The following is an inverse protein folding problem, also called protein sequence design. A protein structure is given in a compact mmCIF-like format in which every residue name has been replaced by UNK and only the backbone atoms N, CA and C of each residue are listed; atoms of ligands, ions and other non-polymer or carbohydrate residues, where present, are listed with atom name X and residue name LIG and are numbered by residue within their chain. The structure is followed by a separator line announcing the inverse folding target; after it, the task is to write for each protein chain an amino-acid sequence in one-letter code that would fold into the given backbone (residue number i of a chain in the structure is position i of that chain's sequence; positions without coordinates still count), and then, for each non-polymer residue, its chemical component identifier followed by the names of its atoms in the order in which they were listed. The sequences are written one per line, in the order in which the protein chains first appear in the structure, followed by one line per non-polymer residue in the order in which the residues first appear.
data_IF_745966994849
#
_entry.id   IF_745966994849
#
_cell.length_a   1.000
_cell.length_b   1.000
_cell.length_c   1.000
_cell.angle_alpha   90.00
_cell.angle_beta   90.00
_cell.angle_gamma   90.00
#
_symmetry.space_group_name_H-M   'P 1'
#
loop_
_entity.id
_entity.type
_entity.pdbx_description
1 polymer ?
#
# COMPACT_ATOMS: atom_id res chain seq x y z
N UNK A 1 41.33 28.46 -41.16
CA UNK A 1 41.48 29.37 -40.12
C UNK A 1 40.61 29.01 -39.19
N UNK A 2 40.89 28.29 -37.94
CA UNK A 2 40.19 27.84 -36.73
C UNK A 2 38.27 27.87 -36.88
N UNK A 3 37.67 27.06 -36.91
CA UNK A 3 36.05 27.19 -35.74
C UNK A 3 36.42 26.45 -34.97
N UNK A 4 35.55 26.82 -34.01
CA UNK A 4 35.40 27.17 -32.72
C UNK A 4 34.05 27.01 -32.16
N UNK A 5 33.50 26.12 -31.67
CA UNK A 5 32.23 26.12 -30.35
C UNK A 5 31.31 25.59 -30.75
N UNK A 6 31.09 24.08 -30.53
CA UNK A 6 30.30 23.73 -29.84
C UNK A 6 30.91 21.78 -29.61
N UNK A 7 30.07 21.38 -28.61
CA UNK A 7 30.26 19.92 -27.95
C UNK A 7 31.62 19.94 -27.19
N UNK A 8 31.22 19.05 -25.88
CA UNK A 8 31.48 18.69 -24.66
C UNK A 8 30.48 18.19 -23.30
N UNK A 9 30.01 17.35 -23.66
CA UNK A 9 29.77 16.19 -22.44
C UNK A 9 29.82 14.79 -22.42
N UNK A 10 30.05 14.50 -23.95
CA UNK A 10 30.42 13.05 -24.38
C UNK A 10 31.20 12.29 -24.30
N UNK A 11 32.70 12.98 -24.21
CA UNK A 11 34.01 12.67 -23.96
C UNK A 11 34.83 12.59 -22.90
N UNK A 12 33.90 12.68 -21.82
CA UNK A 12 34.82 12.02 -19.96
C UNK A 12 33.85 11.00 -19.81
N UNK A 13 32.92 10.32 -20.58
CA UNK A 13 32.92 9.30 -20.68
C UNK A 13 33.62 7.76 -21.08
N UNK A 14 34.17 8.44 -22.52
CA UNK A 14 35.02 7.25 -23.26
C UNK A 14 36.16 6.66 -22.83
N UNK A 15 36.70 7.37 -21.54
CA UNK A 15 38.46 7.16 -20.93
C UNK A 15 38.39 6.58 -19.96
N UNK A 16 37.34 5.90 -19.54
CA UNK A 16 37.61 4.86 -18.57
C UNK A 16 36.75 3.39 -18.47
N UNK A 17 36.56 2.59 -19.79
CA UNK A 17 36.41 1.60 -19.95
C UNK A 17 37.92 0.83 -21.17
N UNK A 18 39.11 0.99 -20.27
CA UNK A 18 39.86 0.01 -21.16
C UNK A 18 41.00 -0.57 -19.66
N UNK A 19 40.06 -1.96 -19.10
CA UNK A 19 40.79 -2.95 -18.90
C UNK A 19 40.33 -3.83 -18.19
N UNK A 20 40.31 -4.81 -18.76
CA UNK A 20 39.74 -6.46 -18.77
C UNK A 20 39.87 -7.32 -19.85
N UNK A 21 40.01 -8.77 -20.05
CA UNK A 21 40.37 -9.70 -20.78
C UNK A 21 38.87 -10.04 -21.98
N UNK A 22 39.49 -10.74 -22.76
CA UNK A 22 38.67 -11.43 -24.18
C UNK A 22 38.19 -12.72 -23.73
N UNK A 23 36.88 -12.61 -22.98
CA UNK A 23 36.22 -14.28 -22.67
C UNK A 23 34.79 -13.71 -22.61
N UNK A 24 34.79 -12.71 -22.59
CA UNK A 24 32.92 -12.41 -22.92
C UNK A 24 32.32 -12.39 -24.32
N UNK A 25 33.05 -12.62 -25.30
CA UNK A 25 32.57 -12.64 -26.55
C UNK A 25 31.20 -14.02 -27.07
N UNK A 26 31.64 -14.66 -25.84
CA UNK A 26 30.73 -15.86 -26.16
C UNK A 26 29.37 -16.33 -25.95
N UNK A 27 28.82 -15.28 -25.07
CA UNK A 27 27.52 -15.37 -24.51
C UNK A 27 26.01 -14.85 -25.06
N UNK A 28 26.19 -14.15 -25.61
CA UNK A 28 25.25 -12.99 -26.47
C UNK A 28 24.11 -13.98 -27.77
N UNK A 29 24.39 -14.93 -28.19
CA UNK A 29 23.89 -15.76 -29.25
C UNK A 29 23.85 -16.85 -28.68
N UNK A 30 22.74 -17.44 -28.26
CA UNK A 30 22.21 -18.24 -27.50
C UNK A 30 20.95 -18.56 -26.19
N UNK A 31 20.59 -17.64 -26.54
CA UNK A 31 18.99 -17.43 -25.53
C UNK A 31 17.83 -16.95 -26.35
N UNK A 32 17.43 -17.43 -27.85
CA UNK A 32 15.94 -17.59 -27.99
C UNK A 32 15.65 -18.37 -28.49
N UNK A 33 14.73 -19.18 -27.33
CA UNK A 33 14.50 -20.26 -27.05
C UNK A 33 14.11 -20.68 -25.76
N UNK A 34 13.55 -20.59 -25.11
CA UNK A 34 12.98 -20.95 -23.62
C UNK A 34 11.27 -20.15 -23.68
N UNK A 35 10.34 -20.11 -24.70
CA UNK A 35 9.18 -19.82 -24.11
C UNK A 35 8.56 -20.28 -22.78
N UNK A 36 7.89 -20.00 -21.81
CA UNK A 36 7.73 -20.73 -20.76
C UNK A 36 8.18 -20.96 -19.47
N UNK A 37 8.41 -20.07 -18.75
CA UNK A 37 8.31 -19.25 -17.53
C UNK A 37 7.91 -18.13 -16.87
N UNK A 38 6.86 -18.33 -16.46
CA UNK A 38 5.88 -16.99 -15.95
C UNK A 38 6.36 -17.05 -14.33
N UNK A 39 7.05 -16.06 -13.73
CA UNK A 39 6.68 -16.75 -12.31
C UNK A 39 5.29 -15.52 -11.77
N UNK A 40 4.87 -16.57 -10.87
CA UNK A 40 3.48 -16.03 -10.21
C UNK A 40 3.90 -14.86 -9.73
N UNK A 41 2.98 -13.86 -9.70
CA UNK A 41 2.73 -12.58 -9.13
C UNK A 41 2.78 -12.76 -7.38
N UNK A 42 2.55 -13.45 -7.15
CA UNK A 42 2.80 -13.71 -5.53
C UNK A 42 4.44 -13.92 -5.22
N UNK A 43 5.47 -14.20 -5.47
CA UNK A 43 6.85 -14.53 -5.08
C UNK A 43 7.15 -12.97 -4.82
N UNK A 44 7.14 -12.43 -6.03
CA UNK A 44 7.68 -11.27 -5.95
C UNK A 44 7.51 -10.08 -4.64
N UNK A 45 6.22 -9.91 -4.01
CA UNK A 45 5.64 -9.26 -3.15
C UNK A 45 6.13 -9.70 -2.01
N UNK A 46 6.15 -11.12 -1.67
CA UNK A 46 6.58 -11.90 -0.27
C UNK A 46 8.12 -11.31 -0.26
N UNK A 47 9.00 -11.88 -1.48
CA UNK A 47 10.03 -11.17 -1.45
C UNK A 47 10.49 -9.47 -1.10
N UNK A 48 9.35 -8.43 -1.93
CA UNK A 48 9.17 -7.07 -1.25
C UNK A 48 8.99 -7.17 -0.05
N UNK A 49 8.17 -7.33 0.93
CA UNK A 49 8.01 -7.29 1.75
C UNK A 49 8.42 -7.75 2.88
N UNK A 50 9.41 -8.41 2.57
CA UNK A 50 10.27 -9.43 3.92
C UNK A 50 11.66 -8.25 3.56
N UNK A 51 12.18 -7.35 2.46
CA UNK A 51 12.88 -7.17 2.19
C UNK A 51 12.75 -5.52 3.04
N UNK A 52 11.29 -5.02 2.92
CA UNK A 52 10.82 -3.85 3.85
C UNK A 52 10.89 -3.95 5.06
N UNK A 53 10.77 -4.94 5.31
CA UNK A 53 10.22 -5.28 7.04
C UNK A 53 11.76 -5.61 7.44
N UNK A 54 13.18 -5.94 6.65
CA UNK A 54 13.84 -6.22 6.65
C UNK A 54 14.67 -4.79 7.15
N UNK A 55 14.12 -3.55 5.89
CA UNK A 55 14.83 -2.30 5.95
C UNK A 55 14.62 -1.39 6.87
N UNK A 56 13.07 -1.67 7.71
CA UNK A 56 12.68 -0.98 8.35
C UNK A 56 13.05 -1.26 10.08
N UNK A 57 13.64 -2.50 10.16
CA UNK A 57 13.69 -2.82 11.26
C UNK A 57 15.51 -2.60 11.30
N UNK A 58 15.82 -2.73 10.24
CA UNK A 58 17.20 -2.02 10.71
C UNK A 58 17.71 -0.18 10.79
N UNK A 59 16.56 0.04 10.42
CA UNK A 59 16.25 1.57 10.59
C UNK A 59 15.59 2.41 11.83
N UNK A 60 15.33 1.05 12.77
CA UNK A 60 14.82 1.03 14.13
C UNK A 60 15.71 1.33 15.51
N UNK A 61 16.83 1.04 14.92
CA UNK A 61 18.21 0.50 16.28
C UNK A 61 19.44 1.77 15.91
N UNK A 62 19.17 2.45 14.77
CA UNK A 62 20.15 2.82 14.44
C UNK A 62 20.29 4.17 14.35
N UNK A 63 20.63 4.63 16.00
CA UNK A 63 21.39 5.70 15.98
C UNK A 63 22.76 6.35 15.25
N UNK A 64 22.80 7.14 14.24
CA UNK A 64 24.04 7.44 13.71
C UNK A 64 24.15 8.44 14.28
N UNK A 65 25.47 8.92 14.95
CA UNK A 65 26.07 10.11 15.31
C UNK A 65 26.72 10.81 14.18
N UNK A 66 26.09 11.86 13.42
CA UNK A 66 26.49 12.49 12.84
C UNK A 66 28.17 12.98 12.93
N UNK A 67 28.62 12.95 13.84
CA UNK A 67 29.96 13.23 13.88
C UNK A 67 31.16 12.34 14.08
N UNK A 68 30.35 10.63 14.09
CA UNK A 68 31.54 9.71 14.18
C UNK A 68 31.09 8.43 12.75
N UNK A 69 30.98 9.13 12.01
CA UNK A 69 30.47 8.39 10.71
C UNK A 69 31.74 6.96 10.82
N UNK A 70 31.62 5.86 11.16
CA UNK A 70 32.14 4.12 10.92
C UNK A 70 31.86 3.30 11.74
N UNK A 71 31.09 3.27 12.53
CA UNK A 71 30.98 2.57 13.97
C UNK A 71 29.28 1.70 13.95
N UNK A 72 29.20 0.81 13.09
CA UNK A 72 27.87 0.31 13.09
C UNK A 72 27.47 -1.08 14.13
N UNK A 73 27.91 -0.86 15.33
CA UNK A 73 27.23 -1.95 16.17
C UNK A 73 25.79 -2.99 16.43
N UNK A 74 26.09 -3.96 16.12
CA UNK A 74 24.83 -4.86 15.77
C UNK A 74 25.08 -5.73 17.72
N UNK A 75 24.21 -5.99 18.29
CA UNK A 75 23.98 -6.42 19.35
C UNK A 75 24.58 -8.21 19.27
N UNK A 76 25.43 -8.16 20.35
CA UNK A 76 25.94 -9.56 20.34
C UNK A 76 24.63 -10.96 20.81
N UNK A 77 23.70 -11.58 19.84
CA UNK A 77 22.64 -12.20 19.85
C UNK A 77 21.53 -12.30 19.57
N UNK A 78 22.00 -11.27 18.10
CA UNK A 78 21.07 -11.19 16.89
C UNK A 78 20.68 -12.35 15.52
N UNK A 79 21.97 -13.30 15.63
CA UNK A 79 21.72 -14.51 14.70
C UNK A 79 21.38 -15.41 15.51
N UNK A 80 22.03 -16.10 16.77
CA UNK A 80 21.01 -17.14 17.19
C UNK A 80 19.63 -17.18 17.68
N UNK A 81 18.74 -16.58 17.49
CA UNK A 81 17.34 -16.15 17.31
C UNK A 81 16.51 -17.12 15.88
N UNK A 82 17.43 -17.64 15.09
CA UNK A 82 16.74 -18.16 13.99
C UNK A 82 17.32 -19.74 13.77
N UNK A 83 17.06 -20.39 14.06
CA UNK A 83 17.39 -22.30 14.72
C UNK A 83 17.92 -22.68 13.55
N UNK A 84 18.89 -22.95 13.52
CA UNK A 84 20.02 -23.63 12.48
C UNK A 84 18.86 -25.13 11.38
N UNK A 85 18.20 -24.14 10.01
CA UNK A 85 17.28 -25.38 9.74
C UNK A 85 16.27 -24.71 9.30
N UNK A 86 16.12 -23.34 9.27
CA UNK A 86 14.62 -22.81 8.29
C UNK A 86 15.50 -21.43 7.35
N UNK A 87 16.82 -21.67 7.00
CA UNK A 87 17.28 -20.52 6.49
C UNK A 87 17.69 -21.21 5.58
N UNK A 88 17.04 -21.11 4.18
CA UNK A 88 17.53 -21.80 2.59
C UNK A 88 18.99 -21.39 2.49
N UNK A 89 19.72 -22.93 2.25
CA UNK A 89 21.08 -23.10 2.21
C UNK A 89 21.56 -22.23 1.21
N UNK A 90 21.21 -20.39 0.77
CA UNK A 90 21.83 -19.37 -0.24
C UNK A 90 21.98 -18.46 0.75
N UNK A 91 21.85 -18.60 2.26
CA UNK A 91 22.12 -17.49 3.44
C UNK A 91 23.19 -17.74 4.10
N UNK A 92 23.81 -19.01 4.14
CA UNK A 92 24.95 -19.87 4.42
C UNK A 92 26.43 -18.83 4.63
N UNK A 93 26.31 -18.08 3.22
CA UNK A 93 27.83 -17.26 3.11
C UNK A 93 27.72 -15.66 3.38
N UNK A 94 26.90 -15.51 4.59
CA UNK A 94 27.12 -14.15 4.80
C UNK A 94 27.91 -13.36 6.00
N UNK A 95 28.95 -14.76 6.58
CA UNK A 95 29.42 -14.76 7.21
C UNK A 95 30.86 -13.73 6.74
N UNK A 96 31.04 -13.57 5.37
CA UNK A 96 32.40 -12.93 5.21
C UNK A 96 32.65 -12.01 4.19
N UNK A 97 31.95 -11.29 4.13
CA UNK A 97 32.37 -9.92 3.20
C UNK A 97 32.98 -8.99 4.20
N UNK A 98 34.16 -8.35 4.20
CA UNK A 98 34.41 -7.24 4.33
C UNK A 98 34.07 -6.00 3.07
N UNK A 99 33.60 -5.05 3.54
CA UNK A 99 33.60 -3.67 2.75
C UNK A 99 33.56 -3.36 1.83
N UNK A 100 31.88 -2.99 1.47
CA UNK A 100 31.90 -2.11 0.11
C UNK A 100 30.61 -1.23 0.29
N UNK A 101 30.50 -0.46 -0.04
CA UNK A 101 29.45 0.95 0.11
C UNK A 101 27.88 0.22 -0.48
N UNK A 102 27.04 0.92 -0.18
CA UNK A 102 25.66 0.52 -0.41
C UNK A 102 25.42 0.47 -2.35
N UNK A 103 25.96 1.00 -3.12
CA UNK A 103 25.89 1.32 -4.31
C UNK A 103 26.31 -0.67 -5.13
N UNK A 104 26.96 -1.40 -4.52
CA UNK A 104 27.08 -2.18 -5.03
C UNK A 104 26.55 -3.74 -4.50
N UNK A 105 25.08 -3.51 -3.89
CA UNK A 105 24.50 -4.26 -3.09
C UNK A 105 23.01 -4.57 -4.20
N UNK A 106 22.93 -3.82 -5.33
CA UNK A 106 21.81 -3.39 -5.82
C UNK A 106 22.14 -4.51 -7.12
N UNK A 107 23.52 -4.20 -7.91
CA UNK A 107 23.98 -5.42 -9.25
C UNK A 107 24.24 -6.78 -8.98
N UNK A 108 24.55 -6.70 -7.64
CA UNK A 108 24.47 -7.91 -7.50
C UNK A 108 23.20 -9.58 -7.02
N UNK A 109 22.41 -8.70 -6.62
CA UNK A 109 21.33 -9.48 -6.43
C UNK A 109 20.75 -10.07 -7.77
N UNK A 110 20.78 -8.73 -8.99
CA UNK A 110 20.44 -9.31 -10.56
C UNK A 110 21.65 -9.80 -11.20
N UNK A 111 22.56 -9.88 -11.13
CA UNK A 111 23.66 -11.25 -11.87
C UNK A 111 23.39 -12.62 -11.45
N UNK A 112 22.73 -12.79 -10.50
CA UNK A 112 23.37 -14.38 -9.87
C UNK A 112 22.29 -15.42 -10.07
N UNK A 113 21.06 -14.75 -11.29
CA UNK A 113 20.05 -15.80 -11.63
C UNK A 113 20.44 -16.57 -13.03
N UNK A 114 21.32 -16.68 -13.55
CA UNK A 114 22.04 -17.35 -14.56
C UNK A 114 23.24 -18.23 -14.48
N UNK A 115 23.44 -19.10 -13.64
CA UNK A 115 24.21 -20.61 -14.34
C UNK A 115 24.09 -21.38 -13.37
N UNK A 116 23.12 -22.67 -13.15
CA UNK A 116 23.88 -23.97 -13.01
C UNK A 116 22.61 -24.99 -12.91
N UNK A 117 22.09 -25.61 -13.83
CA UNK A 117 21.46 -26.51 -13.85
C UNK A 117 23.03 -27.57 -14.24
N UNK A 118 23.24 -28.64 -13.25
CA UNK A 118 23.70 -29.94 -13.69
C UNK A 118 24.26 -30.96 -12.48
N UNK A 119 23.36 -32.29 -12.13
CA UNK A 119 24.01 -33.17 -11.41
C UNK A 119 25.13 -33.43 -10.43
N UNK A 120 24.99 -33.57 -9.31
CA UNK A 120 25.29 -34.97 -9.05
C UNK A 120 25.09 -35.77 -7.69
N UNK A 121 24.26 -36.92 -7.59
CA UNK A 121 23.42 -37.58 -6.66
C UNK A 121 24.96 -37.99 -5.59
N UNK A 122 24.58 -38.02 -4.12
CA UNK A 122 25.29 -39.05 -3.73
C UNK A 122 24.53 -39.28 -2.22
N UNK A 123 24.49 -40.58 -1.98
CA UNK A 123 23.73 -41.02 -0.45
C UNK A 123 24.69 -40.96 0.64
N UNK A 124 24.38 -40.82 1.72
CA UNK A 124 24.57 -41.27 2.89
C UNK A 124 24.19 -40.28 4.08
N UNK A 125 23.58 -41.28 5.29
CA UNK A 125 23.94 -40.92 6.75
C UNK A 125 22.67 -40.41 7.98
N UNK A 126 22.11 -42.03 7.87
CA UNK A 126 21.42 -41.80 8.81
C UNK A 126 22.01 -41.99 10.23
N UNK A 127 21.61 -41.34 11.72
CA UNK A 127 21.80 -41.39 12.82
C UNK A 127 22.72 -40.74 13.70
N UNK A 128 21.69 -39.99 14.68
CA UNK A 128 22.31 -40.47 15.89
C UNK A 128 21.44 -39.07 16.89
N UNK A 129 19.80 -39.54 17.64
CA UNK A 129 19.97 -38.97 18.79
C UNK A 129 21.01 -39.37 20.07
N UNK A 130 20.94 -38.42 20.78
CA UNK A 130 21.02 -38.57 22.30
C UNK A 130 21.32 -37.28 23.05
N UNK A 131 20.92 -37.08 24.10
CA UNK A 131 21.49 -36.45 25.64
C UNK A 131 21.82 -35.23 25.38
N UNK A 132 21.37 -34.05 26.04
CA UNK A 132 22.06 -33.44 27.21
C UNK A 132 21.28 -32.54 27.92
N UNK A 133 20.16 -33.26 28.99
CA UNK A 133 19.26 -32.29 29.45
C UNK A 133 20.38 -31.35 30.49
N UNK A 134 19.59 -30.85 31.44
CA UNK A 134 19.91 -30.17 32.83
C UNK A 134 21.40 -29.07 33.38
N UNK A 135 21.38 -28.26 32.76
CA UNK A 135 21.89 -27.58 33.85
C UNK A 135 21.64 -25.72 33.83
N UNK A 136 21.26 -25.30 35.47
CA UNK A 136 21.02 -24.15 35.62
C UNK A 136 19.11 -23.09 35.95
N UNK A 137 18.80 -23.21 36.04
CA UNK A 137 17.43 -22.84 36.80
C UNK A 137 17.29 -21.02 37.06
N UNK A 138 17.52 -20.65 36.66
CA UNK A 138 17.28 -18.93 36.52
C UNK A 138 17.04 -17.87 35.87
N UNK A 139 16.31 -18.06 35.26
CA UNK A 139 15.79 -16.95 33.94
C UNK A 139 14.09 -17.00 33.73
N UNK A 140 13.56 -17.21 34.68
CA UNK A 140 11.82 -17.32 35.17
C UNK A 140 11.95 -15.77 35.23
N UNK A 141 11.18 -14.79 34.20
CA UNK A 141 11.17 -13.43 34.62
C UNK A 141 11.67 -12.40 33.45
N UNK A 142 11.51 -12.49 32.64
CA UNK A 142 11.97 -11.65 31.21
C UNK A 142 11.36 -12.14 29.90
N UNK A 143 9.97 -12.65 29.21
CA UNK A 143 9.81 -12.78 27.88
C UNK A 143 9.70 -11.67 27.53
N UNK A 144 11.09 -11.67 26.52
CA UNK A 144 11.42 -10.34 25.42
C UNK A 144 9.91 -10.32 24.98
N UNK A 145 9.38 -9.15 25.17
CA UNK A 145 8.62 -8.20 24.37
C UNK A 145 9.09 -8.03 22.82
N UNK A 146 9.02 -9.42 21.98
CA UNK A 146 9.00 -8.86 20.54
C UNK A 146 8.16 -7.32 20.55
N UNK A 147 8.54 -6.16 20.58
CA UNK A 147 7.91 -5.39 19.71
C UNK A 147 7.87 -5.88 17.79
N UNK A 148 7.02 -6.83 17.95
CA UNK A 148 6.57 -7.24 16.56
C UNK A 148 6.32 -6.34 15.98
N UNK A 149 7.02 -5.64 14.37
CA UNK A 149 6.11 -4.78 13.66
C UNK A 149 4.44 -5.28 13.28
N UNK A 150 3.50 -4.91 14.18
CA UNK A 150 2.00 -4.82 13.75
C UNK A 150 1.64 -4.21 12.85
N UNK A 151 1.30 -4.42 11.75
CA UNK A 151 0.60 -3.72 10.99
C UNK A 151 -0.82 -3.46 11.61
N UNK A 152 -1.53 -1.80 11.29
CA UNK A 152 -2.66 -1.31 11.54
C UNK A 152 -3.74 -2.74 10.54
N UNK A 153 -5.15 -2.15 11.07
CA UNK A 153 -5.97 -2.46 10.39
C UNK A 153 -6.23 -2.33 9.28
N UNK A 154 -6.55 -3.13 8.04
CA UNK A 154 -6.82 -2.39 6.88
C UNK A 154 -8.59 -2.24 6.76
N UNK A 155 -8.71 -0.81 6.82
CA UNK A 155 -9.93 0.01 7.17
C UNK A 155 -10.74 0.42 5.64
N UNK A 156 -10.27 -0.39 4.73
CA UNK A 156 -10.84 0.12 3.31
C UNK A 156 -10.37 -0.99 2.38
N UNK A 157 -11.26 -1.79 2.27
CA UNK A 157 -11.30 -3.38 1.60
C UNK A 157 -12.40 -3.66 0.33
N UNK A 158 -12.64 -3.26 -1.11
CA UNK A 158 -13.58 -3.76 -1.23
C UNK A 158 -13.50 -5.29 -2.07
N UNK A 159 -14.81 -5.63 -2.39
CA UNK A 159 -14.64 -7.42 -3.01
C UNK A 159 -16.06 -7.15 -3.77
N UNK A 160 -16.46 -8.25 -3.70
CA UNK A 160 -17.56 -8.93 -5.59
C UNK A 160 -19.01 -8.10 -5.07
N UNK A 161 -18.97 -7.43 -3.65
CA UNK A 161 -20.26 -6.48 -3.11
C UNK A 161 -20.20 -5.17 -4.30
N UNK A 162 -18.96 -4.64 -3.99
CA UNK A 162 -18.56 -3.66 -4.79
C UNK A 162 -18.53 -3.73 -5.87
N UNK A 163 -19.55 -2.72 -7.11
CA UNK A 163 -20.63 -2.64 -8.27
C UNK A 163 -18.93 -2.41 -9.21
N UNK A 164 -17.89 -1.92 -8.71
CA UNK A 164 -16.36 -2.35 -9.83
C UNK A 164 -15.46 -2.69 -9.40
N UNK A 165 -15.91 -3.94 -8.47
CA UNK A 165 -14.58 -4.83 -8.13
C UNK A 165 -15.13 -6.08 -8.57
N UNK A 166 -14.09 -6.08 -9.89
CA UNK A 166 -13.95 -7.58 -10.31
C UNK A 166 -12.43 -7.93 -11.05
N UNK A 167 -11.77 -9.39 -10.41
CA UNK A 167 -12.92 -10.25 -9.20
C UNK A 167 -12.53 -9.80 -8.27
N UNK A 168 -13.08 -9.36 -7.40
CA UNK A 168 -13.47 -9.35 -5.79
C UNK A 168 -13.80 -10.69 -5.40
N UNK A 169 -13.03 -10.60 -4.15
CA UNK A 169 -13.30 -11.81 -3.37
C UNK A 169 -13.09 -11.72 -1.85
N UNK A 170 -14.12 -11.72 -1.15
CA UNK A 170 -14.29 -11.55 0.14
C UNK A 170 -13.48 -12.20 1.03
N UNK A 171 -13.85 -13.76 0.71
CA UNK A 171 -13.11 -15.23 1.34
C UNK A 171 -10.78 -14.98 1.12
N UNK A 172 -10.97 -14.65 0.00
CA UNK A 172 -9.39 -14.51 -0.56
C UNK A 172 -9.03 -13.33 0.28
N UNK A 173 -10.07 -12.23 0.35
CA UNK A 173 -9.50 -10.79 1.01
C UNK A 173 -9.09 -11.48 2.62
N UNK A 174 -9.73 -12.10 3.27
CA UNK A 174 -9.39 -12.61 4.67
C UNK A 174 -8.43 -13.46 4.55
N UNK A 175 -8.20 -14.38 3.52
CA UNK A 175 -7.20 -15.68 3.72
C UNK A 175 -5.91 -14.59 3.32
N UNK A 176 -5.79 -13.46 2.66
CA UNK A 176 -4.25 -12.37 2.48
C UNK A 176 -4.73 -11.55 3.80
N UNK A 177 -5.30 -10.91 4.57
CA UNK A 177 -5.32 -10.64 5.69
C UNK A 177 -4.37 -11.24 6.41
N UNK A 178 -4.83 -12.62 6.79
CA UNK A 178 -4.30 -13.22 7.67
C UNK A 178 -2.74 -13.62 7.19
N UNK A 179 -2.71 -14.24 5.64
CA UNK A 179 -1.27 -13.97 5.36
C UNK A 179 -0.02 -12.88 5.84
N UNK A 180 -0.57 -11.71 5.41
CA UNK A 180 0.33 -10.49 5.99
C UNK A 180 0.04 -9.71 7.24
N UNK A 181 -0.77 -10.75 8.22
CA UNK A 181 -0.90 -10.82 9.84
C UNK A 181 -1.40 -9.57 10.12
N UNK A 182 -2.03 -8.95 9.50
CA UNK A 182 -3.38 -7.93 9.80
C UNK A 182 -3.94 -8.57 10.77
N UNK A 183 -4.32 -7.19 12.17
CA UNK A 183 -5.63 -7.59 13.31
C UNK A 183 -6.70 -7.67 12.65
N UNK A 184 -6.49 -6.99 11.72
CA UNK A 184 -8.25 -7.10 11.31
C UNK A 184 -8.21 -6.25 9.89
N UNK A 185 -9.61 -6.12 9.30
CA UNK A 185 -10.13 -5.70 8.07
C UNK A 185 -11.43 -5.58 8.03
N UNK A 186 -11.76 -4.28 7.22
CA UNK A 186 -12.46 -3.54 7.00
C UNK A 186 -13.40 -3.39 5.48
N UNK A 187 -14.64 -4.58 5.22
CA UNK A 187 -14.82 -4.23 4.14
C UNK A 187 -15.94 -2.87 4.06
N UNK A 188 -14.97 -2.18 2.91
CA UNK A 188 -16.31 -0.90 2.49
C UNK A 188 -16.49 -0.82 1.77
N UNK A 189 -17.95 -1.72 1.61
CA UNK A 189 -18.16 -1.65 0.13
C UNK A 189 -18.45 -0.37 -0.70
N UNK A 190 -18.44 -0.20 -1.75
CA UNK A 190 -18.86 1.07 -2.78
C UNK A 190 -20.70 0.94 -2.36
N UNK A 191 -21.67 2.20 -1.65
CA UNK A 191 -22.54 2.75 -1.44
C UNK A 191 -22.50 4.10 -2.30
N UNK A 192 -22.88 4.13 -3.50
CA UNK A 192 -23.05 5.20 -4.32
C UNK A 192 -24.53 4.99 -4.89
N UNK A 193 -24.77 6.28 -4.94
CA UNK A 193 -26.07 6.74 -5.58
C UNK A 193 -26.09 8.07 -6.66
N UNK A 194 -24.88 8.63 -6.83
CA UNK A 194 -24.65 9.42 -7.53
C UNK A 194 -24.65 8.86 -9.13
N UNK A 195 -25.46 8.92 -10.04
CA UNK A 195 -25.47 8.97 -11.56
C UNK A 195 -24.09 9.55 -12.09
N UNK A 196 -23.22 8.72 -12.71
CA UNK A 196 -21.95 9.35 -13.36
C UNK A 196 -22.58 9.50 -14.83
N UNK A 197 -21.78 10.96 -15.37
CA UNK A 197 -21.89 11.33 -16.83
C UNK A 197 -20.77 11.28 -17.56
N UNK A 198 -20.35 10.90 -18.76
CA UNK A 198 -19.37 10.89 -19.72
C UNK A 198 -18.28 10.29 -19.01
N UNK A 199 -18.47 8.92 -18.82
CA UNK A 199 -18.19 7.87 -18.20
C UNK A 199 -17.56 7.07 -19.44
N UNK A 200 -16.40 7.24 -20.08
CA UNK A 200 -15.83 6.72 -21.19
C UNK A 200 -15.40 4.97 -20.87
N UNK A 201 -16.01 3.51 -21.22
CA UNK A 201 -15.05 2.62 -21.15
C UNK A 201 -14.32 2.42 -21.13
N UNK A 202 -13.14 2.30 -20.20
CA UNK A 202 -11.69 1.74 -20.12
C UNK A 202 -11.40 0.82 -20.82
N UNK A 203 -10.61 0.54 -22.13
CA UNK A 203 -9.96 -0.66 -22.39
C UNK A 203 -9.44 -1.98 -21.00
N UNK A 204 -9.20 -1.49 -20.31
CA UNK A 204 -9.13 -2.52 -19.28
C UNK A 204 -9.97 -2.21 -18.28
N UNK A 205 -11.08 -1.95 -18.17
CA UNK A 205 -12.19 -1.95 -17.27
C UNK A 205 -13.03 -3.25 -17.22
N UNK A 206 -13.19 -4.10 -16.03
CA UNK A 206 -13.70 -4.85 -15.72
C UNK A 206 -15.18 -4.95 -16.62
N UNK A 207 -15.76 -6.20 -17.27
CA UNK A 207 -17.21 -6.78 -17.91
C UNK A 207 -17.64 -5.77 -16.84
N UNK A 208 -18.24 -5.87 -15.52
CA UNK A 208 -19.19 -5.60 -14.80
C UNK A 208 -19.28 -4.02 -14.71
N UNK A 209 -18.11 -3.35 -15.31
CA UNK A 209 -18.20 -1.70 -15.15
C UNK A 209 -18.64 -1.25 -16.30
N UNK A 210 -18.21 -1.68 -17.56
CA UNK A 210 -18.34 -1.01 -18.88
C UNK A 210 -19.92 -1.73 -19.19
N UNK A 211 -20.51 -2.81 -18.64
CA UNK A 211 -22.13 -3.10 -19.09
C UNK A 211 -22.79 -2.35 -18.50
N UNK A 212 -22.50 -1.52 -17.04
CA UNK A 212 -23.06 -0.75 -16.37
C UNK A 212 -23.26 0.73 -17.25
N UNK A 213 -22.23 0.78 -18.13
CA UNK A 213 -22.38 2.29 -19.06
C UNK A 213 -23.66 2.01 -19.63
N UNK A 214 -24.14 3.08 -19.71
CA UNK A 214 -25.13 3.46 -21.08
C UNK A 214 -24.57 4.03 -22.27
N UNK A 215 -25.39 3.48 -23.62
CA UNK A 215 -25.29 3.84 -24.46
C UNK A 215 -25.06 5.64 -24.51
N UNK A 216 -25.31 6.27 -24.14
CA UNK A 216 -25.30 7.80 -23.86
C UNK A 216 -24.13 8.08 -22.64
N UNK A 217 -23.55 7.25 -22.06
CA UNK A 217 -22.33 7.64 -21.79
C UNK A 217 -22.65 7.77 -19.85
N UNK A 218 -23.70 7.63 -19.69
CA UNK A 218 -23.90 7.77 -17.97
C UNK A 218 -24.02 5.60 -17.34
N UNK A 219 -23.06 6.15 -16.24
CA UNK A 219 -22.97 5.24 -15.24
C UNK A 219 -24.04 5.39 -14.53
N UNK A 220 -25.38 4.71 -13.96
CA UNK A 220 -25.60 4.42 -12.81
C UNK A 220 -25.65 3.42 -11.31
N UNK A 221 -24.72 3.40 -10.52
CA UNK A 221 -24.02 2.70 -9.77
C UNK A 221 -25.53 1.84 -9.23
N UNK A 222 -25.45 0.27 -9.51
CA UNK A 222 -26.43 -0.90 -8.75
C UNK A 222 -26.58 -0.51 -7.60
N UNK A 223 -27.30 -0.53 -6.39
CA UNK A 223 -27.68 -0.87 -5.45
C UNK A 223 -27.33 -1.54 -4.50
N UNK A 224 -26.40 -1.51 -3.52
CA UNK A 224 -25.71 -2.61 -2.31
C UNK A 224 -26.57 -3.51 -2.12
N UNK A 225 -26.36 -4.87 -2.23
CA UNK A 225 -27.14 -5.78 -1.77
C UNK A 225 -26.66 -5.87 -0.19
N UNK A 226 -27.25 -5.43 0.15
CA UNK A 226 -26.87 -4.99 2.09
C UNK A 226 -27.19 -6.74 2.67
N UNK A 227 -28.13 -7.09 2.35
CA UNK A 227 -28.35 -8.37 2.95
C UNK A 227 -27.38 -9.69 2.81
N UNK A 228 -27.30 -9.93 1.37
CA UNK A 228 -26.41 -10.50 1.00
C UNK A 228 -24.54 -10.47 1.23
N UNK A 229 -24.33 -9.32 0.97
CA UNK A 229 -22.96 -8.91 1.18
C UNK A 229 -22.67 -8.81 3.47
N UNK A 230 -23.63 -8.64 4.28
CA UNK A 230 -23.64 -8.92 5.49
C UNK A 230 -23.56 -10.54 5.46
N UNK A 231 -24.22 -11.17 5.11
CA UNK A 231 -24.35 -12.85 5.17
C UNK A 231 -23.14 -13.47 4.81
N UNK A 232 -22.50 -12.82 3.77
CA UNK A 232 -20.80 -13.11 3.33
C UNK A 232 -20.19 -12.60 4.27
N UNK A 233 -20.02 -11.61 4.96
CA UNK A 233 -19.17 -11.15 6.22
C UNK A 233 -19.02 -12.01 6.99
N UNK A 234 -20.76 -12.73 7.81
CA UNK A 234 -21.29 -13.56 8.32
C UNK A 234 -20.25 -15.27 8.38
N UNK A 235 -20.18 -15.17 6.80
CA UNK A 235 -19.31 -16.93 6.43
C UNK A 235 -18.08 -16.46 6.67
N UNK A 236 -17.73 -15.31 6.18
CA UNK A 236 -16.34 -15.32 6.69
C UNK A 236 -15.66 -15.46 7.91
N UNK A 237 -16.22 -14.80 9.34
CA UNK A 237 -16.58 -14.41 10.24
C UNK A 237 -16.08 -15.82 11.35
N UNK A 238 -17.20 -16.66 10.26
CA UNK A 238 -17.03 -18.30 10.98
C UNK A 238 -16.06 -19.13 10.50
N UNK A 239 -15.27 -18.95 9.20
CA UNK A 239 -14.28 -19.73 8.46
C UNK A 239 -12.66 -18.83 8.77
N UNK A 240 -12.81 -17.98 9.47
CA UNK A 240 -11.50 -16.79 9.81
C UNK A 240 -12.18 -16.28 11.21
N UNK A 241 -12.02 -17.52 12.20
CA UNK A 241 -12.28 -16.92 13.56
C UNK A 241 -10.98 -16.09 14.07
N UNK A 242 -9.59 -16.13 13.62
CA UNK A 242 -8.54 -15.53 13.96
C UNK A 242 -8.19 -14.00 13.37
N UNK A 243 -9.07 -13.75 12.56
CA UNK A 243 -9.09 -12.47 11.78
C UNK A 243 -10.37 -11.74 12.59
N UNK A 244 -10.08 -10.81 12.94
CA UNK A 244 -11.52 -9.83 13.51
C UNK A 244 -11.78 -9.08 11.81
N UNK A 245 -13.39 -9.06 11.57
CA UNK A 245 -13.36 -8.72 10.24
C UNK A 245 -14.79 -7.94 10.76
N UNK A 246 -14.94 -6.19 10.20
CA UNK A 246 -15.42 -5.35 10.56
C UNK A 246 -16.22 -5.23 8.83
N UNK A 247 -17.36 -5.24 9.39
CA UNK A 247 -18.58 -4.58 8.30
C UNK A 247 -18.58 -2.82 8.09
N UNK A 248 -18.60 -2.35 6.65
CA UNK A 248 -18.76 -1.23 6.09
C UNK A 248 -19.12 -1.04 4.71
N UNK A 249 -19.04 0.64 4.88
CA UNK A 249 -19.56 1.06 3.30
C UNK A 249 -18.12 2.29 3.17
N UNK A 250 -18.27 2.11 1.98
CA UNK A 250 -17.34 3.93 1.59
C UNK A 250 -18.65 4.70 1.25
N UNK A 251 -19.00 5.59 1.15
CA UNK A 251 -20.28 6.42 0.87
C UNK A 251 -19.88 7.22 0.03
N UNK A 252 -20.28 7.36 -1.13
CA UNK A 252 -19.80 8.38 -2.66
C UNK A 252 -20.52 9.72 -2.36
N UNK A 253 -19.91 10.59 -2.46
CA UNK A 253 -20.58 11.99 -2.13
C UNK A 253 -21.79 12.18 -1.33
N UNK A 254 -22.30 11.62 0.26
CA UNK A 254 -22.64 11.69 1.02
C UNK A 254 -23.82 13.08 0.90
N UNK A 255 -23.27 13.89 1.22
CA UNK A 255 -24.04 15.58 1.04
C UNK A 255 -24.86 15.58 -0.01
N UNK A 256 -24.83 15.02 -1.30
CA UNK A 256 -25.96 14.95 -2.28
C UNK A 256 -27.28 14.28 -1.98
N UNK A 257 -26.37 13.14 -1.05
CA UNK A 257 -27.94 11.83 -1.13
C UNK A 257 -27.95 11.44 0.10
N UNK A 258 -28.25 12.51 0.93
CA UNK A 258 -28.47 12.30 2.52
C UNK A 258 -29.66 11.67 2.86
N UNK A 259 -30.73 11.58 2.34
CA UNK A 259 -31.87 10.52 2.45
C UNK A 259 -31.65 9.18 2.42
N UNK A 260 -31.28 8.94 0.96
CA UNK A 260 -30.54 7.55 0.49
C UNK A 260 -29.63 7.13 1.22
N UNK A 261 -28.77 7.40 1.92
CA UNK A 261 -27.74 7.06 2.92
C UNK A 261 -28.26 6.78 4.40
N UNK A 262 -29.33 7.67 5.16
CA UNK A 262 -29.71 7.40 6.20
C UNK A 262 -30.80 6.29 6.04
N UNK A 263 -31.16 6.02 4.78
CA UNK A 263 -32.39 5.15 4.91
C UNK A 263 -31.41 3.47 4.91
N UNK A 264 -30.21 3.08 4.48
CA UNK A 264 -29.25 2.06 4.38
C UNK A 264 -28.48 1.94 5.46
N UNK A 265 -28.04 3.33 6.05
CA UNK A 265 -27.40 3.44 7.15
C UNK A 265 -28.38 3.01 8.47
N UNK A 266 -29.65 3.51 8.44
CA UNK A 266 -30.24 2.82 9.52
C UNK A 266 -30.95 1.96 9.52
N UNK A 267 -31.23 0.98 8.69
CA UNK A 267 -31.81 -0.31 8.04
C UNK A 267 -30.00 -1.34 8.36
N UNK A 268 -29.18 -1.22 8.37
CA UNK A 268 -27.82 -1.88 8.67
C UNK A 268 -27.23 -1.64 9.50
N UNK A 269 -26.20 -2.65 10.49
CA UNK A 269 -25.40 -2.40 11.24
C UNK A 269 -24.15 -2.22 10.71
N UNK A 270 -23.39 -1.32 10.72
CA UNK A 270 -21.94 -1.20 9.83
C UNK A 270 -20.97 -0.90 10.80
N UNK A 271 -20.02 -1.19 10.94
CA UNK A 271 -18.52 -1.13 11.83
C UNK A 271 -17.93 -0.02 11.61
N UNK A 272 -18.20 0.75 10.01
CA UNK A 272 -17.14 1.93 9.34
C UNK A 272 -17.83 2.06 8.22
N UNK A 273 -18.25 3.51 8.48
CA UNK A 273 -18.57 4.77 7.36
C UNK A 273 -17.46 5.12 6.90
N UNK A 274 -16.81 5.55 5.99
CA UNK A 274 -16.03 5.82 5.56
C UNK A 274 -17.13 7.35 3.97
N UNK A 275 -16.65 8.30 4.18
CA UNK A 275 -17.02 9.45 3.20
C UNK A 275 -15.92 9.49 2.30
N UNK A 276 -16.43 9.63 0.96
CA UNK A 276 -15.39 9.89 -0.47
C UNK A 276 -16.20 10.85 -1.34
N UNK A 277 -14.91 11.41 -1.84
CA UNK A 277 -15.80 12.05 -3.33
C UNK A 277 -15.07 11.75 -4.42
N UNK A 278 -15.68 10.84 -5.12
CA UNK A 278 -15.17 10.19 -6.41
C UNK A 278 -15.33 11.45 -7.74
N UNK A 279 -16.56 12.48 -8.07
CA UNK A 279 -17.09 12.85 -8.41
C UNK A 279 -17.04 14.48 -8.43
N UNK A 280 -17.41 15.32 -9.59
CA UNK A 280 -17.59 16.62 -9.30
C UNK A 280 -18.81 16.93 -10.37
N UNK A 281 -18.92 17.99 -10.29
CA UNK A 281 -19.84 19.13 -11.28
C UNK A 281 -19.21 19.33 -12.20
N UNK A 282 -19.68 19.23 -13.62
CA UNK A 282 -19.42 19.47 -14.80
C UNK A 282 -20.40 19.49 -16.13
N UNK A 283 -20.69 20.83 -16.41
CA UNK A 283 -22.09 21.12 -16.92
C UNK A 283 -23.03 20.70 -16.50
N UNK A 284 -23.75 19.84 -16.79
CA UNK A 284 -25.18 19.10 -16.40
C UNK A 284 -25.00 18.05 -15.81
N UNK A 285 -23.93 17.18 -15.07
CA UNK A 285 -23.99 16.43 -15.10
C UNK A 285 -22.81 16.19 -13.89
N UNK A 286 -22.52 14.54 -12.81
CA UNK A 286 -21.52 14.35 -12.09
C UNK A 286 -20.00 14.08 -12.78
N UNK A 287 -18.95 14.20 -12.74
CA UNK A 287 -18.07 13.45 -13.69
C UNK A 287 -16.88 13.18 -13.06
N UNK A 288 -16.01 12.20 -12.98
CA UNK A 288 -14.81 11.58 -12.14
C UNK A 288 -13.60 12.70 -12.77
N UNK A 289 -12.47 12.77 -11.59
CA UNK A 289 -11.77 14.01 -12.11
C UNK A 289 -10.72 13.85 -13.38
N UNK A 290 -11.05 12.83 -13.92
CA UNK A 290 -10.07 12.39 -15.68
C UNK A 290 -10.62 13.24 -16.18
N UNK A 291 -12.34 13.01 -16.25
CA UNK A 291 -12.93 13.66 -17.43
C UNK A 291 -12.83 15.44 -17.01
N UNK A 292 -12.95 16.27 -15.68
CA UNK A 292 -12.67 17.43 -15.32
C UNK A 292 -11.07 18.08 -16.16
N UNK A 293 -10.00 17.32 -15.52
CA UNK A 293 -8.92 17.48 -16.53
C UNK A 293 -8.78 17.90 -18.33
N UNK A 294 -9.37 16.50 -18.83
CA UNK A 294 -9.62 16.47 -20.24
C UNK A 294 -10.08 18.28 -20.89
N UNK A 295 -10.67 18.39 -19.66
CA UNK A 295 -11.81 20.16 -20.13
C UNK A 295 -11.22 21.04 -19.47
N UNK A 296 -10.54 21.45 -18.51
CA UNK A 296 -10.42 22.32 -17.23
C UNK A 296 -8.92 22.27 -17.32
N UNK A 297 -8.50 23.65 -16.60
CA UNK A 297 -6.86 23.21 -15.92
C UNK A 297 -6.85 22.51 -14.86
N UNK A 298 -5.87 22.06 -14.79
CA UNK A 298 -5.50 21.00 -14.14
C UNK A 298 -5.59 21.16 -12.25
N UNK A 299 -4.85 22.49 -12.39
CA UNK A 299 -5.29 22.97 -10.73
C UNK A 299 -6.59 23.55 -10.37
N UNK A 300 -7.31 24.30 -11.19
CA UNK A 300 -8.59 24.27 -10.92
C UNK A 300 -9.47 23.34 -10.64
N UNK A 301 -9.14 22.12 -11.31
CA UNK A 301 -9.99 20.84 -10.75
C UNK A 301 -9.56 20.30 -9.53
N UNK A 302 -8.18 20.39 -9.12
CA UNK A 302 -8.07 20.20 -7.70
C UNK A 302 -8.30 21.34 -6.22
N UNK A 303 -8.40 22.38 -6.65
CA UNK A 303 -9.08 23.44 -6.29
C UNK A 303 -10.48 23.45 -6.05
N UNK A 304 -11.33 22.84 -6.60
CA UNK A 304 -13.00 22.77 -6.91
C UNK A 304 -12.88 21.27 -6.08
N UNK A 305 -11.95 20.36 -6.39
CA UNK A 305 -12.12 19.12 -5.34
C UNK A 305 -11.83 19.30 -3.96
N UNK A 306 -10.85 19.98 -3.21
CA UNK A 306 -10.55 20.13 -1.98
C UNK A 306 -11.69 21.49 -1.61
N UNK A 307 -12.42 22.24 -2.75
CA UNK A 307 -13.67 22.85 -1.84
C UNK A 307 -14.62 22.38 -1.67
N UNK A 308 -15.03 21.33 -2.43
CA UNK A 308 -16.16 20.25 -2.01
C UNK A 308 -16.29 19.39 -0.70
N UNK A 309 -14.71 18.97 -0.34
CA UNK A 309 -14.74 18.58 1.01
C UNK A 309 -15.19 19.08 2.10
N UNK A 310 -15.54 20.33 2.34
CA UNK A 310 -16.02 21.07 3.96
C UNK A 310 -17.96 20.79 3.11
N UNK A 311 -18.10 21.12 1.94
CA UNK A 311 -19.58 20.69 1.77
C UNK A 311 -19.47 19.05 2.45
N UNK A 312 -19.13 18.65 1.49
CA UNK A 312 -19.04 16.90 2.53
C UNK A 312 -19.07 16.89 4.06
N UNK A 313 -17.78 17.49 4.72
CA UNK A 313 -18.55 17.18 6.00
C UNK A 313 -19.94 18.21 6.89
N UNK A 314 -20.07 19.13 6.41
CA UNK A 314 -21.35 20.36 6.63
C UNK A 314 -22.17 19.06 6.40
N UNK A 315 -22.55 18.81 5.08
CA UNK A 315 -23.25 18.00 4.70
C UNK A 315 -23.68 16.62 4.97
N UNK A 316 -22.79 16.15 5.63
CA UNK A 316 -22.95 14.56 5.80
C UNK A 316 -22.41 14.43 7.80
N UNK A 317 -23.27 13.94 8.44
CA UNK A 317 -22.66 13.78 9.96
C UNK A 317 -22.50 12.28 10.34
N UNK A 318 -22.91 11.70 9.11
CA UNK A 318 -22.99 10.10 9.34
C UNK A 318 -22.04 9.15 9.27
N UNK A 319 -20.88 9.90 9.24
CA UNK A 319 -18.93 8.91 8.59
C UNK A 319 -18.34 9.30 9.81
N UNK A 320 -17.09 8.54 9.92
CA UNK A 320 -16.07 7.99 10.82
C UNK A 320 -15.15 8.32 10.08
N UNK A 321 -14.46 8.21 8.67
CA UNK A 321 -13.35 8.98 8.91
C UNK A 321 -13.53 9.32 7.42
N UNK A 322 -12.38 10.17 6.54
CA UNK A 322 -12.10 10.88 5.48
C UNK A 322 -11.41 10.01 4.27
N UNK A 323 -12.38 9.42 3.32
CA UNK A 323 -11.07 8.54 2.57
C UNK A 323 -10.68 9.26 1.57
N UNK A 324 -9.31 8.98 1.39
CA UNK A 324 -8.60 9.61 0.36
C UNK A 324 -8.84 11.15 -0.35
N UNK A 325 -8.54 11.70 0.40
CA UNK A 325 -8.61 12.92 0.17
C UNK A 325 -7.50 13.94 -0.84
N UNK A 326 -6.73 12.92 -1.13
CA UNK A 326 -5.92 12.91 -2.69
C UNK A 326 -6.40 12.27 -3.98
N UNK A 327 -7.68 11.83 -3.37
CA UNK A 327 -8.53 10.93 -5.05
C UNK A 327 -8.34 11.39 -6.00
N UNK A 328 -8.33 12.92 -6.30
CA UNK A 328 -7.88 13.55 -7.41
C UNK A 328 -6.29 13.15 -8.15
N UNK A 329 -5.25 13.32 -7.50
CA UNK A 329 -4.16 13.46 -7.69
C UNK A 329 -4.07 11.60 -8.47
N UNK A 330 -5.08 10.47 -8.94
CA UNK A 330 -4.99 9.58 -9.22
C UNK A 330 -5.48 9.57 -11.17
N UNK A 331 -5.81 10.71 -10.71
CA UNK A 331 -6.34 11.46 -12.40
C UNK A 331 -5.29 12.25 -12.95
N UNK A 332 -4.11 12.80 -12.22
CA UNK A 332 -3.07 13.74 -12.70
C UNK A 332 -3.04 13.41 -14.20
N UNK A 333 -2.67 14.64 -15.05
CA UNK A 333 -2.33 14.66 -16.66
C UNK A 333 -1.09 14.64 -16.33
N UNK A 334 -0.56 13.71 -17.25
CA UNK A 334 1.09 13.50 -17.20
C UNK A 334 1.70 14.38 -17.84
N UNK A 335 1.23 15.12 -18.57
CA UNK A 335 1.64 16.13 -19.23
C UNK A 335 1.96 17.62 -18.57
N UNK A 336 1.38 17.19 -17.16
CA UNK A 336 1.49 18.54 -16.16
C UNK A 336 2.77 18.32 -15.48
N UNK A 337 3.44 17.37 -15.55
CA UNK A 337 4.74 16.84 -14.53
C UNK A 337 4.00 15.81 -13.22
N UNK A 338 4.97 15.55 -12.49
CA UNK A 338 4.21 14.82 -10.79
C UNK A 338 3.44 15.88 -10.44
N UNK A 339 2.81 15.18 -9.56
CA UNK A 339 1.55 16.11 -8.97
C UNK A 339 2.46 16.33 -7.43
N UNK A 340 2.36 17.76 -7.42
CA UNK A 340 2.89 18.13 -5.72
C UNK A 340 1.93 18.71 -5.06
N UNK A 341 1.90 18.12 -4.01
CA UNK A 341 0.68 18.82 -3.18
C UNK A 341 0.98 20.13 -2.15
N UNK A 342 2.28 20.26 -2.38
CA UNK A 342 2.16 21.93 -1.62
C UNK A 342 1.88 22.67 -2.62
N UNK A 343 1.84 22.41 -4.05
CA UNK A 343 1.12 23.54 -4.96
C UNK A 343 0.02 24.05 -4.51
N UNK A 344 -1.21 23.12 -3.76
CA UNK A 344 -2.39 23.04 -3.24
C UNK A 344 -2.55 23.32 -1.76
N UNK A 345 -1.35 23.86 -0.97
CA UNK A 345 -1.36 22.93 0.60
C UNK A 345 -2.22 23.97 1.15
N UNK A 346 -2.67 25.66 0.77
CA UNK A 346 -3.83 26.12 1.33
C UNK A 346 -5.33 25.41 0.98
N UNK A 347 -5.37 25.06 0.16
CA UNK A 347 -6.43 24.28 -0.16
C UNK A 347 -6.84 23.05 0.46
N UNK A 348 -5.40 22.17 0.61
CA UNK A 348 -5.51 20.82 1.28
C UNK A 348 -5.68 21.43 3.01
N UNK A 349 -5.15 22.34 3.67
CA UNK A 349 -5.09 22.71 5.12
C UNK A 349 -6.83 22.86 5.49
N UNK A 350 -6.90 23.97 4.28
CA UNK A 350 -8.59 24.16 4.63
C UNK A 350 -9.68 23.18 4.79
N UNK A 351 -9.52 22.23 3.25
CA UNK A 351 -10.31 20.92 4.16
C UNK A 351 -9.89 19.94 5.06
N UNK A 352 -8.58 19.82 5.10
CA UNK A 352 -8.52 19.07 6.31
C UNK A 352 -8.84 19.70 7.41
N UNK A 353 -8.95 21.20 7.84
CA UNK A 353 -9.40 21.66 9.13
C UNK A 353 -10.96 21.20 9.58
N UNK A 354 -11.31 21.32 8.23
CA UNK A 354 -12.85 20.91 8.32
C UNK A 354 -13.26 19.38 8.53
N UNK A 355 -12.52 18.76 8.42
CA UNK A 355 -12.50 17.55 9.06
C UNK A 355 -12.08 17.31 10.55
N UNK A 356 -10.95 17.58 10.41
CA UNK A 356 -10.18 18.12 11.96
C UNK A 356 -11.34 18.21 13.41
N UNK A 357 -11.75 19.56 12.81
CA UNK A 357 -12.66 20.04 14.16
C UNK A 357 -13.77 19.42 14.28
N UNK A 358 -14.04 18.05 13.50
CA UNK A 358 -14.87 17.36 14.07
C UNK A 358 -14.96 16.11 14.76
N UNK A 359 -13.93 15.52 14.52
CA UNK A 359 -13.32 14.14 16.10
C UNK A 359 -13.35 13.34 15.32
N UNK A 360 -13.30 13.25 13.61
CA UNK A 360 -13.65 12.32 12.79
C UNK A 360 -11.97 11.91 12.63
N UNK A 361 -11.52 11.05 11.67
CA UNK A 361 -10.38 10.26 11.11
C UNK A 361 -9.99 10.85 9.83
N UNK A 362 -8.76 10.85 9.59
CA UNK A 362 -8.63 10.93 8.24
C UNK A 362 -7.78 9.47 8.03
N UNK A 363 -8.56 9.15 6.63
CA UNK A 363 -7.36 7.90 6.07
C UNK A 363 -5.90 8.09 5.13
N UNK A 364 -5.76 7.47 5.69
CA UNK A 364 -3.94 7.01 5.01
C UNK A 364 -4.40 5.89 4.20
N UNK A 365 -4.71 6.04 3.18
CA UNK A 365 -4.98 5.49 1.90
C UNK A 365 -3.61 4.75 1.11
N UNK A 366 -3.60 3.69 0.77
CA UNK A 366 -2.27 3.08 0.19
C UNK A 366 -2.46 2.63 -1.61
N UNK A 367 -3.26 2.79 -2.20
CA UNK A 367 -3.73 2.54 -3.19
C UNK A 367 -2.70 3.09 -4.53
N UNK A 368 -2.60 4.53 -3.96
CA UNK A 368 -1.27 5.12 -4.32
C UNK A 368 -0.37 5.15 -3.19
N UNK A 369 0.50 5.95 -3.48
CA UNK A 369 1.91 6.31 -2.34
C UNK A 369 1.53 7.53 -1.64
N UNK A 370 1.19 7.04 -0.23
CA UNK A 370 0.45 8.57 0.30
C UNK A 370 1.31 9.51 0.43
N UNK A 371 1.24 11.05 0.75
CA UNK A 371 1.95 11.92 0.61
C UNK A 371 1.86 12.71 1.91
N UNK A 372 3.13 12.25 2.53
CA UNK A 372 3.96 12.69 4.08
C UNK A 372 3.14 13.83 4.38
N UNK A 373 3.62 15.09 3.14
CA UNK A 373 2.59 16.41 2.84
C UNK A 373 1.42 16.24 4.04
N UNK A 374 0.13 15.60 3.40
CA UNK A 374 -1.14 15.80 3.82
C UNK A 374 -0.97 15.44 5.10
N UNK A 375 -0.25 14.34 5.95
CA UNK A 375 -0.27 13.90 6.82
C UNK A 375 0.18 14.28 7.93
N UNK A 376 1.29 15.22 7.62
CA UNK A 376 1.70 16.24 8.74
C UNK A 376 1.02 17.43 8.44
N UNK A 377 0.13 17.78 7.50
CA UNK A 377 -0.86 19.08 7.33
C UNK A 377 -1.84 18.50 8.25
N UNK A 378 -2.33 17.47 8.26
CA UNK A 378 -3.25 16.59 9.11
C UNK A 378 -3.27 16.88 10.64
N UNK A 379 -1.77 16.85 11.26
CA UNK A 379 -1.28 17.25 12.94
C UNK A 379 -1.50 18.01 12.86
N UNK A 380 -0.47 19.04 12.13
CA UNK A 380 -0.84 20.99 12.47
C UNK A 380 -1.93 21.42 12.27
N UNK A 381 -3.13 21.34 11.60
CA UNK A 381 -4.45 21.65 11.81
C UNK A 381 -5.03 20.92 13.01
N UNK A 382 -4.62 20.33 13.93
CA UNK A 382 -5.01 19.91 15.10
C UNK A 382 -5.77 18.32 14.84
N UNK A 383 -5.68 17.73 13.68
CA UNK A 383 -6.37 16.09 13.41
C UNK A 383 -5.40 15.12 14.07
N UNK A 384 -6.17 14.71 14.74
CA UNK A 384 -5.76 13.89 16.39
C UNK A 384 -5.60 12.27 15.79
N UNK A 385 -6.72 12.20 14.93
CA UNK A 385 -6.58 10.71 14.48
C UNK A 385 -6.78 10.29 13.09
N UNK A 386 -6.27 8.97 12.71
CA UNK A 386 -5.61 7.84 11.57
C UNK A 386 -6.38 7.31 11.67
N UNK A 387 -6.66 6.49 9.81
CA UNK A 387 -6.87 4.95 9.93
C UNK A 387 -6.03 5.08 8.95
N UNK A 388 -5.64 3.80 8.13
CA UNK A 388 -5.35 3.32 6.96
C UNK A 388 -6.28 2.51 6.28
N UNK A 389 -6.05 2.06 5.47
CA UNK A 389 -7.13 1.76 3.93
C UNK A 389 -6.30 1.39 3.02
N UNK A 390 -6.19 0.56 2.16
CA UNK A 390 -5.12 -0.31 0.88
C UNK A 390 -6.27 0.26 -0.17
N UNK A 391 -7.17 0.15 -0.12
CA UNK A 391 -8.69 0.37 -1.02
C UNK A 391 -8.43 -0.50 -1.90
N UNK A 392 -8.36 -1.73 -1.52
CA UNK A 392 -8.46 -3.00 -2.24
C UNK A 392 -9.33 -3.57 -3.33
N UNK A 393 -9.28 -3.48 -4.41
CA UNK A 393 -10.38 -3.61 -5.15
C UNK A 393 -9.84 -5.17 -5.61
N UNK A 394 -8.78 -6.19 -5.59
CA UNK A 394 -8.45 -7.63 -5.54
C UNK A 394 -7.99 -8.04 -4.12
N UNK A 395 -7.97 -9.29 -4.00
CA UNK A 395 -7.00 -9.95 -2.71
C UNK A 395 -5.87 -9.68 -2.41
N UNK A 396 -5.04 -9.31 -3.78
CA UNK A 396 -3.12 -9.36 -3.14
C UNK A 396 -2.94 -7.93 -3.02
N UNK A 397 -4.23 -7.11 -2.62
CA UNK A 397 -3.88 -5.72 -2.73
C UNK A 397 -3.85 -5.38 -1.20
N UNK A 398 -5.00 -6.38 -0.49
CA UNK A 398 -5.54 -6.19 1.16
C UNK A 398 -3.69 -6.35 1.56
N UNK A 399 -3.73 -4.76 2.31
CA UNK A 399 -2.51 -4.53 3.09
C UNK A 399 -1.51 -4.17 2.69
N UNK A 400 -1.58 -3.30 1.52
CA UNK A 400 -0.27 -3.17 0.57
C UNK A 400 0.30 -1.86 0.94
N UNK A 401 1.39 -1.76 0.66
CA UNK A 401 1.67 -0.33 0.84
C UNK A 401 1.75 -0.21 1.95
N UNK A 402 1.17 -0.73 3.11
CA UNK A 402 1.50 -0.44 4.49
C UNK A 402 2.22 -0.19 5.66
N UNK A 403 3.31 -1.27 5.31
CA UNK A 403 4.85 -1.10 5.99
C UNK A 403 5.52 0.50 5.88
N UNK A 404 5.33 0.90 4.64
CA UNK A 404 5.98 2.38 4.45
C UNK A 404 5.08 3.61 4.91
N UNK A 405 3.84 3.06 4.99
CA UNK A 405 2.55 3.56 5.40
C UNK A 405 2.39 3.94 6.78
N UNK A 406 3.04 2.98 7.62
CA UNK A 406 3.07 2.76 9.02
C UNK A 406 4.58 3.57 9.26
N UNK A 407 5.72 3.32 8.43
CA UNK A 407 7.05 4.41 8.37
C UNK A 407 7.06 5.61 8.41
N UNK A 408 6.15 6.17 7.84
CA UNK A 408 5.58 7.64 7.80
C UNK A 408 5.29 8.15 8.95
N UNK A 409 3.65 7.76 8.79
CA UNK A 409 3.33 7.99 10.33
C UNK A 409 3.62 7.90 11.25
N UNK A 410 4.38 6.72 11.65
CA UNK A 410 5.14 7.12 13.22
C UNK A 410 6.14 8.16 12.96
N UNK A 411 6.45 8.44 12.06
CA UNK A 411 7.64 9.42 11.88
C UNK A 411 6.94 10.88 12.04
N UNK A 412 5.98 11.10 11.76
CA UNK A 412 4.66 12.17 11.64
C UNK A 412 4.52 12.49 13.02
N UNK A 413 4.43 11.66 14.14
CA UNK A 413 4.04 11.60 15.68
C UNK A 413 3.29 10.97 16.05
N UNK A 414 2.15 10.19 15.14
CA UNK A 414 1.06 9.01 15.68
C UNK A 414 1.74 8.09 15.99
N UNK A 415 0.26 7.13 16.71
CA UNK A 415 0.60 6.04 17.62
C UNK A 415 -0.47 5.01 17.39
N UNK A 416 0.24 3.76 17.27
CA UNK A 416 -1.32 2.15 17.34
C UNK A 416 -1.95 2.47 18.79
N UNK A 417 -3.86 3.19 18.73
CA UNK A 417 -4.07 2.65 19.44
C UNK A 417 -3.95 1.25 20.74
N UNK A 418 -4.79 0.95 21.60
CA UNK A 418 -4.31 0.28 22.60
C UNK A 418 -4.43 -1.36 22.48
N UNK A 419 -5.87 -1.50 21.23
CA UNK A 419 -5.92 -2.28 20.64
C UNK A 419 -5.15 -2.53 19.20
N UNK A 420 -5.28 -3.84 18.87
CA UNK A 420 -4.56 -3.92 17.76
C UNK A 420 -5.26 -3.37 15.91
N UNK A 421 -6.51 -3.41 16.39
CA UNK A 421 -7.90 -3.47 15.60
C UNK A 421 -8.10 -1.58 15.33
N UNK A 422 -7.57 -0.85 17.02
CA UNK A 422 -7.78 0.64 16.99
C UNK A 422 -7.30 1.65 15.95
N UNK A 423 -7.92 2.65 15.95
CA UNK A 423 -7.42 4.06 15.10
C UNK A 423 -5.82 4.65 16.11
N UNK A 424 -4.99 5.00 15.44
CA UNK A 424 -3.87 5.88 15.44
C UNK A 424 -3.73 7.12 15.80
N UNK A 425 -3.76 7.71 16.53
CA UNK A 425 -3.55 9.38 17.37
C UNK A 425 -2.10 9.48 17.53
N UNK A 426 -2.46 11.04 17.50
CA UNK A 426 -1.18 12.21 17.08
C UNK A 426 0.13 12.30 18.18
#
# INVERSE_FOLDING_TARGET
MVQDGHIEREERLGKLIEREPAELRGFAVRCSGAAHWRPEEDDTDAVHDAAVRIAVYLCRGVTVNAEEAVQVDVPAGFLPAFAPGRLLPRLTGLHSATRQSPGAFTAAAHQKHTASLILDDDTAARSQLHSATSFLPWLATRTPCYCGFMLPTDGHVHTEWSWDCEPGDMEASCARALRMGLPAVAFTEHLDFTVWTNVEPSPDAPAKVTDLIGEDGTLTPPPLDVDGYLACVQRCRDKFPDLVILTGVEAGEPHWHRDQFATVLGAGQFDRVLASLHTLPLGGGLNEPGEHFARRPAADVVRDYLAEIPRLVAGFADFEALAHIDFVSRYWPAAAGPFNPTDFEEEFRYALTTVATTGRALEVNTNHKPFPEIVRWWREVGGEVITFGSDAHAPSFVGHGFAEAVAMVEALGFRAGRHPYDRWYA
#
